data_IF_106110866555
#
_entry.id   IF_106110866555
#
_cell.length_a   1.000
_cell.length_b   1.000
_cell.length_c   1.000
_cell.angle_alpha   90.00
_cell.angle_beta   90.00
_cell.angle_gamma   90.00
#
_symmetry.space_group_name_H-M   'P 1'
#
loop_
_entity.id
_entity.type
_entity.pdbx_description
1 polymer ?
#
# COMPACT_ATOMS: atom_id res chain seq x y z
N UNK A 1 7.28 18.87 11.04
CA UNK A 1 5.65 18.92 10.49
C UNK A 1 5.24 17.46 10.30
N UNK A 2 3.82 16.93 11.55
CA UNK A 2 3.71 15.30 11.46
C UNK A 2 2.10 15.82 11.18
N UNK A 3 1.52 16.97 10.82
CA UNK A 3 0.43 16.73 11.30
C UNK A 3 -0.40 16.04 9.83
N UNK A 4 0.21 15.78 8.45
CA UNK A 4 -0.25 15.00 7.77
C UNK A 4 -0.37 13.58 8.07
N UNK A 5 -0.05 12.89 9.01
CA UNK A 5 -0.25 11.32 9.13
C UNK A 5 -1.69 11.69 9.98
N UNK A 6 -2.09 12.54 11.08
CA UNK A 6 -3.85 12.01 11.07
C UNK A 6 -4.79 12.05 10.48
N UNK A 7 -4.47 13.00 9.24
CA UNK A 7 -5.56 13.40 8.71
C UNK A 7 -5.43 12.20 7.47
N UNK A 8 -4.11 11.61 6.95
CA UNK A 8 -4.16 10.79 6.34
C UNK A 8 -4.88 9.24 6.45
N UNK A 9 -4.40 8.95 7.95
CA UNK A 9 -5.13 8.16 8.16
C UNK A 9 -6.43 8.25 8.52
N UNK A 10 -7.50 9.19 8.85
CA UNK A 10 -8.68 9.15 9.06
C UNK A 10 -8.81 9.07 7.45
N UNK A 11 -8.19 9.77 6.25
CA UNK A 11 -9.31 9.50 4.83
C UNK A 11 -8.98 8.10 4.48
N UNK A 12 -7.82 7.22 4.40
CA UNK A 12 -7.72 6.12 4.57
C UNK A 12 -8.71 5.33 4.91
N UNK A 13 -9.42 5.48 6.19
CA UNK A 13 -10.52 4.95 7.13
C UNK A 13 -11.64 5.33 6.22
N UNK A 14 -12.26 6.31 6.02
CA UNK A 14 -12.75 6.91 5.36
C UNK A 14 -12.54 6.55 3.81
N UNK A 15 -12.02 6.31 2.91
CA UNK A 15 -11.88 5.48 1.89
C UNK A 15 -12.41 3.87 2.37
N UNK A 16 -11.72 3.26 2.94
CA UNK A 16 -11.79 1.59 3.28
C UNK A 16 -13.18 1.53 4.02
N UNK A 17 -13.82 2.31 4.22
CA UNK A 17 -15.15 2.31 4.72
C UNK A 17 -16.19 2.45 3.61
N UNK A 18 -16.02 3.56 3.07
CA UNK A 18 -16.51 3.66 0.96
C UNK A 18 -16.63 2.29 0.38
N UNK A 19 -15.45 1.15 0.63
CA UNK A 19 -14.93 0.83 -0.55
C UNK A 19 -14.31 1.31 -1.53
N UNK A 20 -13.98 2.53 -1.64
CA UNK A 20 -13.33 3.08 -2.79
C UNK A 20 -11.54 2.49 -3.03
N UNK A 21 -11.41 1.71 -3.76
CA UNK A 21 -10.13 0.94 -4.03
C UNK A 21 -9.27 1.94 -4.76
N UNK A 22 -10.28 3.12 -5.47
CA UNK A 22 -8.90 3.94 -5.83
C UNK A 22 -8.66 4.73 -4.92
N UNK A 23 -9.18 5.81 -4.52
CA UNK A 23 -9.00 6.50 -3.09
C UNK A 23 -8.06 6.31 -2.01
N UNK A 24 -8.22 5.03 -1.70
CA UNK A 24 -7.63 4.53 -1.20
C UNK A 24 -5.72 4.10 -1.95
N UNK A 25 -5.94 3.57 -3.27
CA UNK A 25 -4.41 3.50 -3.59
C UNK A 25 -3.78 4.62 -3.77
N UNK A 26 -4.50 6.25 -3.64
CA UNK A 26 -3.55 7.26 -3.87
C UNK A 26 -3.46 7.92 -2.19
N UNK A 27 -4.38 7.40 -1.20
CA UNK A 27 -4.18 7.75 0.07
C UNK A 27 -3.14 6.71 0.61
N UNK A 28 -2.44 5.76 0.28
CA UNK A 28 -1.52 5.01 0.50
C UNK A 28 -0.88 5.52 0.06
N UNK A 29 -0.38 6.13 -1.03
CA UNK A 29 0.56 6.82 -1.81
C UNK A 29 1.25 8.17 -0.98
N UNK A 30 -0.06 8.82 -0.61
CA UNK A 30 0.49 10.09 0.32
C UNK A 30 1.10 9.45 1.51
N UNK A 31 0.23 8.58 2.59
CA UNK A 31 0.76 8.43 3.55
C UNK A 31 2.14 7.93 3.34
N UNK A 32 2.57 7.01 2.35
CA UNK A 32 4.34 6.81 2.29
C UNK A 32 4.65 7.69 2.25
N UNK A 33 4.29 8.77 1.54
CA UNK A 33 5.25 10.04 1.20
C UNK A 33 5.46 10.87 2.35
N UNK A 34 4.28 10.71 3.46
CA UNK A 34 4.18 11.49 4.76
C UNK A 34 4.99 10.72 5.95
N UNK A 35 4.84 9.52 5.76
CA UNK A 35 6.12 8.76 6.29
C UNK A 35 7.55 9.04 6.49
N UNK A 36 7.45 9.16 5.08
CA UNK A 36 8.97 9.79 4.66
C UNK A 36 9.39 10.89 4.99
N UNK A 37 8.66 12.14 5.03
CA UNK A 37 9.09 13.19 5.14
C UNK A 37 9.21 13.27 6.87
N UNK A 38 8.54 12.14 7.49
CA UNK A 38 8.51 12.55 9.24
C UNK A 38 9.89 11.01 9.53
N UNK A 39 10.71 10.60 8.71
CA UNK A 39 11.58 9.61 9.00
C UNK A 39 11.49 8.28 9.32
N UNK A 40 10.23 7.76 9.44
CA UNK A 40 9.38 6.74 10.38
C UNK A 40 9.81 5.66 9.57
N UNK A 41 9.36 4.58 9.45
CA UNK A 41 9.79 3.14 9.38
C UNK A 41 9.89 2.69 7.66
N UNK A 42 11.28 2.72 7.67
CA UNK A 42 10.74 2.12 5.98
C UNK A 42 10.23 1.02 5.55
N UNK A 43 10.36 0.00 6.47
CA UNK A 43 9.51 -1.05 5.89
C UNK A 43 8.05 -0.82 6.16
N UNK A 44 7.02 0.60 6.80
CA UNK A 44 5.87 0.61 6.88
C UNK A 44 5.88 1.95 5.51
N UNK A 45 6.46 2.34 4.74
CA UNK A 45 6.71 2.83 3.34
C UNK A 45 6.23 2.22 2.58
N UNK A 46 6.89 0.64 2.29
CA UNK A 46 7.06 -0.20 1.55
C UNK A 46 5.71 -1.16 1.44
N UNK A 47 5.40 -0.97 2.57
CA UNK A 47 4.35 -1.81 2.39
C UNK A 47 2.84 -1.25 2.04
N UNK A 48 2.68 -0.01 2.31
CA UNK A 48 1.70 1.02 1.93
C UNK A 48 2.04 1.62 0.31
N UNK A 49 3.23 1.71 -0.09
CA UNK A 49 3.48 1.73 -1.21
C UNK A 49 2.69 0.11 -2.58
N UNK A 50 3.39 -0.57 -1.59
CA UNK A 50 2.85 -2.26 -2.64
C UNK A 50 1.23 -2.52 -2.50
N UNK A 51 1.04 -1.83 -1.32
CA UNK A 51 -0.50 -1.95 -1.16
C UNK A 51 -1.56 -0.92 -2.08
N UNK A 52 -0.64 0.17 -2.46
CA UNK A 52 -1.31 0.99 -3.31
C UNK A 52 -1.19 0.19 -4.79
N UNK A 53 0.51 -0.22 -5.17
CA UNK A 53 0.23 -0.87 -6.81
C UNK A 53 -0.93 -1.66 -6.28
N UNK A 54 -0.87 -2.73 -5.90
CA UNK A 54 -1.91 -3.97 -5.84
C UNK A 54 -3.62 -2.99 -6.18
N UNK A 55 -3.58 -2.42 -5.51
CA UNK A 55 -4.64 -1.36 -5.97
C UNK A 55 -5.31 -0.64 -7.16
N UNK A 56 -4.04 -0.11 -7.20
CA UNK A 56 -4.31 0.58 -8.75
C UNK A 56 -4.29 -0.63 -10.06
N UNK A 57 -3.20 -1.80 -9.92
CA UNK A 57 -3.73 -2.82 -11.46
C UNK A 57 -4.72 -3.08 -11.17
N UNK A 58 -5.49 -3.56 -9.91
CA UNK A 58 -6.90 -4.08 -10.04
C UNK A 58 -8.19 -2.93 -10.31
N UNK A 59 -7.77 -1.91 -10.07
CA UNK A 59 -8.49 -0.94 -10.83
C UNK A 59 -8.14 -0.06 -12.01
N UNK A 60 -7.39 -1.53 -12.86
CA UNK A 60 -6.77 -0.28 -14.43
C UNK A 60 -6.25 0.73 -14.22
N UNK A 61 -4.95 1.35 -13.34
CA UNK A 61 -4.18 2.25 -13.05
C UNK A 61 -3.10 1.58 -13.39
N UNK A 62 -2.67 1.04 -14.13
CA UNK A 62 -0.86 0.67 -14.84
C UNK A 62 0.31 1.71 -14.56
N UNK A 63 -0.02 3.03 -14.83
CA UNK A 63 0.50 3.88 -15.11
C UNK A 63 1.09 4.62 -13.44
N UNK A 64 -0.02 4.52 -12.48
CA UNK A 64 0.62 4.50 -10.96
C UNK A 64 0.92 3.24 -10.14
N UNK A 65 0.74 2.40 -11.02
CA UNK A 65 1.06 0.96 -10.26
C UNK A 65 2.91 1.17 -10.21
N UNK A 66 3.09 1.49 -11.50
CA UNK A 66 4.47 1.35 -11.84
C UNK A 66 4.99 2.30 -11.26
N UNK A 67 4.88 3.46 -11.06
CA UNK A 67 5.79 4.56 -10.19
C UNK A 67 5.36 4.42 -8.84
N UNK A 68 4.19 3.92 -8.07
CA UNK A 68 4.69 3.68 -6.56
C UNK A 68 5.28 2.12 -6.32
N UNK A 69 6.14 1.01 -7.32
CA UNK A 69 6.61 -0.26 -7.18
C UNK A 69 7.80 0.62 -7.34
N UNK A 70 8.48 1.22 -8.51
CA UNK A 70 9.44 2.07 -8.15
C UNK A 70 10.00 2.81 -7.02
N UNK A 71 8.98 3.43 -6.24
CA UNK A 71 9.31 4.33 -5.41
C UNK A 71 9.57 3.29 -3.96
N UNK A 72 8.72 1.87 -4.47
CA UNK A 72 8.75 1.02 -3.43
C UNK A 72 10.59 0.11 -2.97
N UNK A 73 10.55 0.24 -4.50
CA UNK A 73 11.93 -0.52 -4.53
C UNK A 73 13.06 0.40 -4.14
N UNK A 74 12.91 1.56 -4.38
CA UNK A 74 14.11 2.80 -3.89
C UNK A 74 14.04 2.83 -2.60
N UNK A 75 13.12 3.25 -1.29
CA UNK A 75 12.53 3.05 -0.25
C UNK A 75 14.10 2.20 0.38
N UNK A 76 14.03 0.69 0.64
CA UNK A 76 15.43 0.35 1.36
C UNK A 76 16.62 0.69 1.05
N UNK A 77 16.92 0.83 -0.06
CA UNK A 77 18.49 1.15 -0.97
C UNK A 77 18.75 2.61 -0.13
N UNK A 78 17.61 3.57 0.30
CA UNK A 78 18.29 4.53 0.71
C UNK A 78 17.92 4.86 1.93
N UNK A 79 17.72 3.69 2.85
CA UNK A 79 18.74 2.92 4.39
C UNK A 79 19.56 2.06 4.01
N UNK A 80 20.25 1.43 2.81
CA UNK A 80 21.30 0.34 2.87
C UNK A 80 20.57 -0.97 3.36
N UNK A 81 19.28 -1.00 2.84
CA UNK A 81 19.00 -2.13 3.38
C UNK A 81 18.38 -2.65 1.71
N UNK A 82 18.87 -3.89 1.78
CA UNK A 82 18.60 -5.02 0.20
C UNK A 82 17.04 -4.88 0.08
N UNK A 83 16.36 -5.13 0.82
CA UNK A 83 14.51 -5.55 0.59
C UNK A 83 13.89 -5.09 1.99
N UNK A 84 13.13 -4.20 2.33
CA UNK A 84 11.88 -4.23 3.10
C UNK A 84 10.52 -4.57 2.80
N UNK A 85 10.07 -5.55 1.20
CA UNK A 85 8.95 -5.93 0.69
C UNK A 85 8.47 -6.75 1.54
N UNK A 86 6.92 -6.85 1.56
CA UNK A 86 6.55 -7.90 2.25
C UNK A 86 6.46 -9.45 1.44
N UNK A 87 6.58 -10.46 1.86
CA UNK A 87 6.73 -11.49 1.47
C UNK A 87 5.29 -12.35 1.06
N UNK A 88 4.47 -11.90 1.69
CA UNK A 88 3.11 -12.64 1.00
C UNK A 88 2.11 -11.64 1.25
N UNK A 89 0.53 -11.83 1.10
CA UNK A 89 -0.23 -10.83 1.41
C UNK A 89 -1.00 -10.59 2.79
N UNK A 90 -0.37 -12.18 3.57
CA UNK A 90 -0.93 -12.18 4.90
C UNK A 90 0.34 -10.85 5.62
N UNK A 91 1.56 -10.90 5.11
CA UNK A 91 1.86 -9.73 5.74
C UNK A 91 2.47 -8.34 5.59
N UNK A 92 1.94 -8.02 4.09
CA UNK A 92 1.50 -7.05 3.78
C UNK A 92 0.09 -6.48 4.76
N UNK A 93 -1.17 -7.55 4.37
CA UNK A 93 -2.21 -6.87 4.96
C UNK A 93 -2.20 -6.70 6.93
N UNK A 94 -1.36 -7.42 7.50
CA UNK A 94 -0.94 -7.20 8.80
C UNK A 94 -0.60 -5.85 9.09
N UNK A 95 0.18 -5.66 7.89
CA UNK A 95 0.77 -4.35 8.37
C UNK A 95 0.01 -2.95 7.78
N UNK A 96 -0.26 -2.74 6.66
CA UNK A 96 -2.40 -2.04 6.87
C UNK A 96 -2.47 -1.66 8.06
N UNK A 97 -3.22 -3.11 8.20
CA UNK A 97 -4.12 -3.09 9.43
C UNK A 97 -3.57 -2.44 10.71
N UNK A 98 -2.86 -2.24 11.21
CA UNK A 98 -1.96 -1.29 12.28
C UNK A 98 -3.03 -0.11 12.03
N UNK A 99 -2.92 0.58 11.21
CA UNK A 99 -3.87 1.70 11.16
C UNK A 99 -6.03 1.33 11.69
N UNK A 100 -6.38 1.53 12.78
CA UNK A 100 -6.97 0.92 12.60
C UNK A 100 -8.56 1.26 11.67
N UNK A 101 -9.70 -0.14 11.23
CA UNK A 101 -10.44 0.21 10.57
C UNK A 101 -9.81 0.08 9.07
N UNK A 102 -8.93 0.18 8.75
CA UNK A 102 -8.26 -0.69 7.46
C UNK A 102 -7.99 -2.05 7.63
N UNK A 103 -8.69 -2.75 6.83
CA UNK A 103 -8.92 -4.18 6.29
C UNK A 103 -8.80 -4.71 4.59
N UNK A 104 -7.79 -4.48 4.48
CA UNK A 104 -7.36 -4.67 2.95
C UNK A 104 -7.52 -6.12 2.11
N UNK A 105 -8.11 -6.77 2.95
CA UNK A 105 -8.66 -7.94 2.72
C UNK A 105 -9.70 -7.92 1.65
N UNK A 106 -10.72 -7.49 2.94
CA UNK A 106 -12.15 -6.65 2.94
C UNK A 106 -12.48 -6.14 1.97
N UNK A 107 -11.69 -5.20 1.43
CA UNK A 107 -11.31 -4.18 0.57
C UNK A 107 -10.85 -4.75 -1.07
N UNK A 108 -10.18 -5.48 -1.06
CA UNK A 108 -10.18 -6.42 -2.26
C UNK A 108 -10.82 -7.56 -2.37
N UNK A 109 -11.87 -8.14 -1.63
CA UNK A 109 -13.50 -8.94 -1.49
C UNK A 109 -13.93 -8.01 -2.09
N UNK A 110 -14.09 -6.77 -1.76
CA UNK A 110 -14.95 -6.09 -2.59
C UNK A 110 -14.80 -5.85 -3.72
N UNK A 111 -14.03 -5.63 -4.60
CA UNK A 111 -13.76 -5.53 -5.80
C UNK A 111 -14.74 -6.72 -6.49
N UNK A 112 -15.11 -6.46 -8.09
CA UNK A 112 -15.75 -7.44 -8.25
C UNK A 112 -15.12 -8.50 -9.17
N UNK A 113 -13.78 -8.72 -9.07
CA UNK A 113 -12.33 -9.34 -9.30
C UNK A 113 -12.50 -10.80 -7.98
N UNK A 114 -12.84 -12.01 -8.81
CA UNK A 114 -12.92 -13.22 -7.80
C UNK A 114 -11.71 -13.65 -7.40
N UNK A 115 -10.25 -13.37 -7.93
CA UNK A 115 -9.31 -13.69 -7.89
C UNK A 115 -8.23 -12.67 -7.21
N UNK A 116 -9.53 -11.65 -7.00
CA UNK A 116 -8.53 -10.45 -6.48
C UNK A 116 -7.34 -10.45 -5.22
N UNK A 117 -7.37 -11.34 -4.37
CA UNK A 117 -6.33 -11.74 -3.14
C UNK A 117 -5.43 -12.79 -3.78
N UNK A 118 -5.47 -13.90 -5.70
CA UNK A 118 -4.46 -14.21 -5.46
C UNK A 118 -3.86 -13.26 -6.71
N UNK A 119 -4.29 -12.34 -7.80
CA UNK A 119 -3.71 -11.49 -8.22
C UNK A 119 -2.94 -10.73 -7.27
N UNK A 120 -3.36 -10.60 -6.01
CA UNK A 120 -2.26 -9.28 -4.94
C UNK A 120 -1.14 -10.25 -4.69
N UNK A 121 -1.23 -11.83 -4.43
CA UNK A 121 -0.25 -12.60 -3.84
C UNK A 121 0.71 -12.63 -5.23
N UNK A 122 0.29 -12.44 -6.64
CA UNK A 122 1.22 -12.63 -7.45
C UNK A 122 1.96 -11.75 -7.46
N UNK A 123 1.59 -10.12 -7.62
CA UNK A 123 2.03 -9.20 -7.75
C UNK A 123 2.95 -8.68 -6.87
N UNK A 124 2.84 -9.35 -5.40
CA UNK A 124 3.81 -9.23 -4.41
C UNK A 124 5.02 -9.72 -4.67
N UNK A 125 4.70 -11.20 -5.38
CA UNK A 125 5.92 -11.79 -5.51
C UNK A 125 6.95 -11.14 -6.74
N UNK A 126 5.85 -10.90 -8.01
CA UNK A 126 6.59 -10.06 -9.11
C UNK A 126 7.66 -8.88 -8.64
N UNK A 127 6.86 -7.98 -7.56
CA UNK A 127 7.73 -7.19 -6.65
C UNK A 127 8.51 -7.50 -6.22
N UNK A 128 9.14 -8.64 -5.91
CA UNK A 128 10.16 -9.29 -5.02
C UNK A 128 11.64 -9.48 -5.79
N UNK A 129 11.11 -9.40 -7.20
CA UNK A 129 12.17 -9.93 -8.22
C UNK A 129 13.18 -8.85 -8.82
#
# INVERSE_FOLDING_TARGET
>A
MTGGLPLDRAALREAYAARDATAAANLHVNYANHLRLAGLDPAERVAHRLAAVILYELTGNESQASRALIQAHAEPRRHGLRSTMPKRFTELATVVARIPGLDLRALLNSLRSPDAISRAEALIEAARR
#
